data_IF_987811449141
#
_entry.id   IF_987811449141
#
_cell.length_a   1.000
_cell.length_b   1.000
_cell.length_c   1.000
_cell.angle_alpha   90.00
_cell.angle_beta   90.00
_cell.angle_gamma   90.00
#
_symmetry.space_group_name_H-M   'P 1'
#
loop_
_entity.id
_entity.type
_entity.pdbx_description
1 polymer ?
#
# COMPACT_ATOMS: atom_id res chain seq x y z
N UNK A 1 0.31 4.81 20.86
CA UNK A 1 -1.02 4.73 20.56
C UNK A 1 -0.87 3.50 20.15
N UNK A 2 -2.70 2.52 20.10
CA UNK A 2 -2.29 1.52 19.99
C UNK A 2 -3.05 1.47 18.75
N UNK A 3 -2.97 0.77 17.56
CA UNK A 3 -3.10 0.42 16.18
C UNK A 3 -4.75 0.41 16.25
N UNK A 4 -5.46 0.68 15.11
CA UNK A 4 -7.33 0.57 14.96
C UNK A 4 -7.07 -1.02 13.75
N UNK A 5 -7.73 -2.10 13.74
CA UNK A 5 -7.94 -3.16 12.73
C UNK A 5 -8.82 -1.99 11.78
N UNK A 6 -8.45 -2.20 10.20
CA UNK A 6 -9.12 -1.61 9.40
C UNK A 6 -10.63 -2.78 9.22
N UNK A 7 -11.38 -1.95 8.38
CA UNK A 7 -12.41 -2.40 8.07
C UNK A 7 -12.34 -3.28 6.33
N UNK A 8 -12.59 -3.81 6.15
CA UNK A 8 -12.89 -4.44 4.59
C UNK A 8 -12.70 -3.12 3.42
N UNK A 9 -13.72 -2.07 3.50
CA UNK A 9 -13.38 -0.72 2.68
C UNK A 9 -12.08 -0.19 2.86
N UNK A 10 -11.63 0.28 4.13
CA UNK A 10 -10.54 0.57 3.80
C UNK A 10 -9.15 0.34 3.49
N UNK A 11 -9.16 -1.22 3.57
CA UNK A 11 -8.54 -1.94 2.70
C UNK A 11 -8.38 -1.95 0.98
N UNK A 12 -9.64 -1.91 0.63
CA UNK A 12 -10.04 -1.54 -0.47
C UNK A 12 -9.31 -0.17 -1.26
N UNK A 13 -10.02 1.16 0.08
CA UNK A 13 -9.10 2.35 -0.61
C UNK A 13 -7.45 2.53 -0.18
N UNK A 14 -7.04 1.57 0.16
CA UNK A 14 -5.73 1.39 0.54
C UNK A 14 -4.92 0.84 -0.46
N UNK A 15 -5.59 -0.13 -1.21
CA UNK A 15 -5.64 -0.81 -2.47
C UNK A 15 -5.33 -0.04 -3.99
N UNK A 16 -6.60 0.60 -3.94
CA UNK A 16 -6.96 1.85 -4.80
C UNK A 16 -6.00 2.95 -4.52
N UNK A 17 -4.98 3.13 -3.14
CA UNK A 17 -4.12 4.21 -2.81
C UNK A 17 -2.74 4.05 -3.61
N UNK A 18 -2.35 2.38 -3.34
CA UNK A 18 -1.44 1.72 -4.18
C UNK A 18 -1.14 1.53 -6.01
N UNK A 19 -2.29 1.46 -6.03
CA UNK A 19 -2.66 0.92 -7.58
C UNK A 19 -2.78 2.98 -8.25
N UNK A 20 -2.69 4.02 -7.55
CA UNK A 20 -2.72 5.22 -8.31
C UNK A 20 -1.51 5.89 -7.54
N UNK A 21 -0.57 5.18 -6.66
CA UNK A 21 1.03 5.33 -6.72
C UNK A 21 1.38 4.70 -7.94
N UNK A 22 1.37 3.67 -8.27
CA UNK A 22 1.82 2.76 -9.65
C UNK A 22 1.43 3.84 -10.49
N UNK A 23 0.24 4.29 -10.83
CA UNK A 23 0.12 5.14 -11.83
C UNK A 23 1.19 6.85 -11.89
N UNK A 24 0.89 7.02 -10.91
CA UNK A 24 2.04 7.98 -10.89
C UNK A 24 3.48 8.05 -10.98
N UNK A 25 4.32 6.66 -10.67
CA UNK A 25 5.39 6.16 -10.48
C UNK A 25 5.81 5.95 -12.40
N UNK A 26 4.98 5.22 -12.79
CA UNK A 26 4.86 5.05 -14.36
C UNK A 26 4.98 5.97 -15.21
N UNK A 27 3.84 7.93 -14.82
CA UNK A 27 3.74 8.58 -15.54
C UNK A 27 5.12 9.46 -15.50
N UNK A 28 6.26 9.32 -13.98
CA UNK A 28 7.29 9.98 -13.98
C UNK A 28 8.30 9.14 -14.75
N UNK A 29 8.30 7.61 -15.30
CA UNK A 29 9.14 7.65 -15.94
C UNK A 29 9.72 6.61 -15.80
N UNK A 30 9.30 5.97 -14.43
CA UNK A 30 10.22 5.40 -13.41
C UNK A 30 9.87 3.87 -14.29
N UNK A 31 11.13 2.68 -13.98
CA UNK A 31 11.05 1.63 -14.85
C UNK A 31 10.06 0.81 -14.20
N UNK A 32 9.91 1.12 -13.00
CA UNK A 32 8.86 0.10 -11.63
C UNK A 32 8.93 0.64 -10.23
N UNK A 33 8.34 0.05 -9.41
CA UNK A 33 8.18 0.37 -7.98
C UNK A 33 8.36 -1.01 -7.17
N UNK A 34 8.53 -1.16 -5.86
CA UNK A 34 8.32 -1.87 -5.13
C UNK A 34 7.28 -1.96 -4.30
N UNK A 35 6.56 -2.75 -3.58
CA UNK A 35 6.04 -2.89 -2.52
C UNK A 35 6.82 -2.73 -1.22
N UNK A 36 6.41 -2.16 -0.45
CA UNK A 36 6.84 -2.40 1.02
C UNK A 36 6.31 -3.52 2.00
N UNK A 37 6.43 -4.94 1.68
CA UNK A 37 5.96 -5.92 2.37
C UNK A 37 6.50 -6.46 3.92
N UNK A 38 7.57 -5.53 4.07
CA UNK A 38 8.50 -6.25 5.09
C UNK A 38 8.56 -5.65 6.89
N UNK A 39 9.15 -6.11 7.29
CA UNK A 39 9.94 -5.43 9.12
C UNK A 39 8.33 -4.92 9.58
N UNK A 40 6.96 -5.66 9.65
CA UNK A 40 6.15 -5.01 10.34
C UNK A 40 5.22 -3.89 10.21
N UNK A 41 5.85 -3.18 8.82
CA UNK A 41 5.06 -1.99 8.27
C UNK A 41 3.63 -3.21 7.63
N UNK A 42 2.71 -2.44 7.41
CA UNK A 42 1.47 -2.56 7.03
C UNK A 42 0.69 -3.90 6.30
N UNK A 43 1.24 -4.02 5.71
CA UNK A 43 0.90 -5.37 4.52
C UNK A 43 1.69 -6.40 5.77
N UNK A 44 3.08 -5.93 6.05
CA UNK A 44 3.19 -7.15 7.02
C UNK A 44 2.62 -7.57 8.41
N UNK A 45 1.79 -6.70 8.10
CA UNK A 45 1.07 -6.86 9.84
C UNK A 45 -0.44 -8.08 9.66
N UNK A 46 -0.54 -7.99 8.38
CA UNK A 46 -1.61 -8.98 8.15
C UNK A 46 -0.91 -10.95 7.25
N UNK A 47 0.46 -10.87 7.35
CA UNK A 47 1.23 -12.32 7.75
C UNK A 47 1.49 -12.60 8.63
#
# INVERSE_FOLDING_TARGET
MVPRELEEKEIKEIVEAFGSAAERTQRAGFDGLEIHGAHGYLIAQFM
#
